data_IF_669554965151
#
_entry.id   IF_669554965151
#
_cell.length_a   1.000
_cell.length_b   1.000
_cell.length_c   1.000
_cell.angle_alpha   90.00
_cell.angle_beta   90.00
_cell.angle_gamma   90.00
#
_symmetry.space_group_name_H-M   'P 1'
#
loop_
_entity.id
_entity.type
_entity.pdbx_description
1 polymer ?
#
# COMPACT_ATOMS: atom_id res chain seq x y z
N UNK A 1 -9.22 -20.26 -31.19
CA UNK A 1 -8.73 -20.01 -29.52
C UNK A 1 -8.78 -18.68 -29.50
N UNK A 2 -9.67 -18.42 -28.98
CA UNK A 2 -9.46 -17.07 -28.76
C UNK A 2 -8.60 -16.71 -27.36
N UNK A 3 -7.43 -16.69 -26.91
CA UNK A 3 -6.80 -16.06 -26.27
C UNK A 3 -7.58 -15.04 -25.08
N UNK A 4 -8.26 -15.08 -24.26
CA UNK A 4 -9.10 -14.51 -23.56
C UNK A 4 -8.35 -13.31 -23.11
N UNK A 5 -8.77 -12.24 -23.82
CA UNK A 5 -8.40 -10.80 -23.38
C UNK A 5 -8.70 -10.45 -22.10
N UNK A 6 -8.42 -10.40 -20.95
CA UNK A 6 -8.64 -9.56 -20.33
C UNK A 6 -8.64 -8.53 -20.11
N UNK A 7 -9.60 -7.38 -20.19
CA UNK A 7 -9.48 -6.48 -19.96
C UNK A 7 -9.78 -5.63 -18.83
N UNK A 8 -8.85 -4.57 -18.81
CA UNK A 8 -9.13 -4.16 -17.20
C UNK A 8 -9.23 -2.64 -17.30
N UNK A 9 -10.26 -2.35 -16.90
CA UNK A 9 -10.69 -0.71 -16.76
C UNK A 9 -10.26 -0.42 -15.47
N UNK A 10 -9.51 1.23 -15.49
CA UNK A 10 -8.96 2.08 -14.41
C UNK A 10 -10.18 2.88 -14.55
N UNK A 11 -10.97 3.60 -13.27
CA UNK A 11 -11.35 4.88 -13.46
C UNK A 11 -10.92 5.63 -12.53
N UNK A 12 -10.14 7.02 -12.69
CA UNK A 12 -10.05 7.66 -11.91
C UNK A 12 -10.96 8.70 -11.62
N UNK A 13 -11.20 8.92 -9.93
CA UNK A 13 -12.30 10.23 -9.41
C UNK A 13 -11.82 10.50 -8.43
N UNK A 14 -10.84 11.85 -8.84
CA UNK A 14 -10.42 12.82 -7.57
C UNK A 14 -9.44 12.01 -6.89
N UNK A 15 -9.52 11.65 -5.63
CA UNK A 15 -8.87 10.87 -4.85
C UNK A 15 -9.05 9.58 -4.62
N UNK A 16 -10.04 9.50 -5.54
CA UNK A 16 -10.16 7.60 -5.50
C UNK A 16 -9.41 6.91 -6.71
N UNK A 17 -8.98 5.78 -7.04
CA UNK A 17 -8.76 4.84 -7.65
C UNK A 17 -9.70 3.90 -8.03
N UNK A 18 -10.20 3.31 -8.89
CA UNK A 18 -10.97 2.19 -9.46
C UNK A 18 -10.36 1.25 -10.22
N UNK A 19 -10.13 -0.01 -10.23
CA UNK A 19 -10.23 -0.90 -11.17
C UNK A 19 -10.91 -1.93 -11.21
N UNK A 20 -11.88 -1.78 -12.40
CA UNK A 20 -13.29 -2.40 -12.95
C UNK A 20 -13.88 -2.68 -11.82
N UNK A 21 -14.08 -0.92 -11.17
CA UNK A 21 -15.20 -0.42 -10.60
C UNK A 21 -14.80 -1.16 -9.28
N UNK A 22 -14.13 -1.64 -8.53
CA UNK A 22 -13.49 -2.38 -7.21
C UNK A 22 -12.44 -1.20 -6.90
N UNK A 23 -12.67 -0.18 -6.18
CA UNK A 23 -11.68 0.45 -4.89
C UNK A 23 -10.08 -0.15 -4.84
N UNK A 24 -8.75 0.60 -5.15
CA UNK A 24 -7.74 0.33 -5.48
C UNK A 24 -6.84 1.12 -4.27
N UNK A 25 -7.62 2.47 -4.36
CA UNK A 25 -6.57 3.66 -4.08
C UNK A 25 -7.44 5.16 -3.28
N UNK A 26 -7.16 5.07 -2.01
CA UNK A 26 -7.83 6.25 -1.75
C UNK A 26 -6.35 7.51 -1.35
N UNK A 27 -5.97 8.28 -2.29
CA UNK A 27 -5.15 9.76 -2.12
C UNK A 27 -5.79 9.93 -1.06
N UNK A 28 -4.75 10.89 -0.22
CA UNK A 28 -4.30 11.58 1.00
C UNK A 28 -2.96 12.73 0.80
N UNK A 29 -3.23 13.89 1.59
CA UNK A 29 -2.24 15.06 1.37
C UNK A 29 -0.27 14.09 2.04
N UNK A 30 -1.15 13.20 3.01
CA UNK A 30 0.03 12.62 3.77
C UNK A 30 0.53 10.91 3.00
N UNK A 31 -0.16 11.20 2.07
CA UNK A 31 0.33 9.49 1.37
C UNK A 31 -0.83 8.90 0.85
N UNK A 32 -1.25 7.50 1.10
CA UNK A 32 -2.55 6.80 0.72
C UNK A 32 -3.00 5.67 1.37
N UNK A 33 -4.42 5.62 0.94
CA UNK A 33 -4.96 3.94 1.52
C UNK A 33 -5.02 2.72 0.72
N UNK A 34 -4.55 1.57 0.84
CA UNK A 34 -4.83 0.60 -0.18
C UNK A 34 -5.69 -0.45 0.33
N UNK A 35 -7.12 -0.81 0.20
CA UNK A 35 -8.59 -1.05 0.77
C UNK A 35 -7.94 -2.79 0.44
N UNK A 36 -7.75 -3.66 1.45
CA UNK A 36 -7.88 -5.09 0.97
C UNK A 36 -9.08 -5.57 1.36
N UNK A 37 -10.42 -6.12 0.48
CA UNK A 37 -11.31 -7.04 0.79
C UNK A 37 -11.43 -8.03 1.13
N UNK A 38 -11.68 -8.65 2.39
CA UNK A 38 -11.60 -10.00 2.58
C UNK A 38 -12.59 -10.47 2.51
N UNK A 39 -13.20 -12.08 2.88
CA UNK A 39 -14.17 -12.36 2.99
C UNK A 39 -15.20 -12.03 4.14
N UNK A 40 -14.35 -11.01 5.17
CA UNK A 40 -14.51 -10.98 6.74
C UNK A 40 -14.60 -9.38 7.12
N UNK A 41 -14.12 -8.74 6.10
CA UNK A 41 -14.50 -7.11 6.04
C UNK A 41 -13.76 -6.37 5.07
N UNK A 42 -13.24 -5.18 5.52
CA UNK A 42 -12.02 -4.19 4.70
C UNK A 42 -10.91 -3.98 5.64
N UNK A 43 -9.56 -4.92 5.80
CA UNK A 43 -8.88 -4.49 5.65
C UNK A 43 -8.10 -2.72 5.09
N UNK A 44 -7.68 -2.15 5.67
CA UNK A 44 -7.11 -0.83 5.04
C UNK A 44 -5.69 -0.23 5.52
N UNK A 45 -4.91 -0.53 4.75
CA UNK A 45 -3.45 -0.52 4.84
C UNK A 45 -3.00 0.90 4.35
N UNK A 46 -2.38 1.81 5.47
CA UNK A 46 -2.53 3.09 5.86
C UNK A 46 -0.72 3.37 4.82
N UNK A 47 -0.46 4.39 4.04
CA UNK A 47 0.82 4.41 3.53
C UNK A 47 0.88 5.83 3.81
N UNK A 48 1.64 6.41 4.89
CA UNK A 48 2.38 7.56 4.52
C UNK A 48 3.52 7.92 4.24
N UNK A 49 4.06 8.91 3.52
CA UNK A 49 5.29 9.47 2.57
C UNK A 49 5.31 10.92 3.52
N UNK A 50 7.12 10.97 4.01
CA UNK A 50 7.74 12.37 4.03
C UNK A 50 8.17 12.78 2.52
N UNK A 51 7.53 13.85 2.46
CA UNK A 51 7.95 14.77 1.07
C UNK A 51 9.08 15.67 1.13
N UNK A 52 9.92 15.50 0.93
CA UNK A 52 11.02 17.13 1.04
C UNK A 52 10.27 18.44 0.74
N UNK A 53 10.54 19.61 0.15
CA UNK A 53 10.53 20.69 -0.02
C UNK A 53 9.93 20.74 -0.88
N UNK A 54 10.60 19.87 -2.10
CA UNK A 54 10.39 19.95 -3.34
C UNK A 54 9.37 19.07 -4.06
N UNK A 55 8.97 18.31 -2.91
CA UNK A 55 7.26 17.18 -3.50
C UNK A 55 8.27 15.69 -3.62
N UNK A 56 9.67 15.26 -3.33
CA UNK A 56 10.27 14.18 -3.47
C UNK A 56 9.33 13.42 -2.20
N UNK A 57 9.46 12.41 -2.92
CA UNK A 57 9.29 11.06 -1.08
C UNK A 57 10.70 10.76 -0.66
N UNK A 58 10.95 11.06 0.38
CA UNK A 58 12.09 10.56 0.62
C UNK A 58 12.19 9.39 2.08
N UNK A 59 10.62 8.96 2.21
CA UNK A 59 10.35 8.40 3.08
C UNK A 59 9.03 7.54 3.45
N UNK A 60 8.68 6.47 3.22
CA UNK A 60 7.41 5.65 3.05
C UNK A 60 7.14 5.23 4.29
N UNK A 61 6.24 5.26 5.00
CA UNK A 61 5.81 4.07 6.39
C UNK A 61 5.23 3.36 5.87
N UNK A 62 4.30 2.47 6.35
CA UNK A 62 3.50 1.30 6.31
C UNK A 62 3.61 0.77 7.18
N UNK A 63 2.34 0.33 8.03
CA UNK A 63 2.47 -0.66 9.25
C UNK A 63 2.15 -2.08 8.52
N UNK A 64 3.44 -2.78 8.75
CA UNK A 64 3.35 -4.22 8.23
C UNK A 64 3.22 -4.90 9.88
N UNK A 65 1.58 -5.56 10.52
CA UNK A 65 1.70 -5.92 11.49
C UNK A 65 2.51 -7.28 11.57
N UNK A 66 3.96 -7.49 12.07
CA UNK A 66 4.34 -8.55 12.42
C UNK A 66 4.04 -8.89 13.81
N UNK A 67 2.83 -9.48 13.60
CA UNK A 67 2.40 -10.13 15.21
C UNK A 67 3.78 -11.22 15.33
N UNK A 68 4.67 -10.91 15.87
CA UNK A 68 6.12 -11.55 17.10
C UNK A 68 5.18 -13.15 17.34
N UNK A 69 4.37 -13.96 17.04
CA UNK A 69 4.34 -15.46 17.47
C UNK A 69 4.91 -15.54 18.31
N UNK A 70 6.25 -15.91 18.12
CA UNK A 70 7.34 -16.26 18.84
C UNK A 70 7.88 -15.42 20.03
N UNK A 71 7.14 -16.13 21.43
CA UNK A 71 7.51 -15.62 22.58
C UNK A 71 8.10 -16.43 23.54
N UNK A 72 9.54 -17.47 22.76
CA UNK A 72 10.64 -17.45 23.10
C UNK A 72 11.69 -17.07 22.59
N UNK A 73 12.96 -16.19 22.43
CA UNK A 73 14.31 -16.34 22.13
C UNK A 73 14.29 -14.71 21.15
N UNK A 74 14.37 -13.52 21.86
CA UNK A 74 15.77 -12.84 21.56
C UNK A 74 16.36 -12.63 20.86
N UNK A 75 15.44 -12.74 19.51
CA UNK A 75 15.39 -11.95 17.92
C UNK A 75 14.44 -10.41 18.03
N UNK A 76 14.79 -9.66 18.25
CA UNK A 76 14.47 -8.31 17.68
C UNK A 76 14.65 -7.75 16.51
N UNK A 77 13.77 -8.27 15.57
CA UNK A 77 14.12 -8.26 14.28
C UNK A 77 13.98 -6.86 13.56
N UNK A 78 15.10 -5.92 12.52
CA UNK A 78 15.31 -4.64 12.62
C UNK A 78 13.74 -4.23 11.74
N UNK A 79 13.77 -3.23 11.76
CA UNK A 79 12.35 -2.20 11.17
C UNK A 79 13.01 -2.41 9.80
N UNK A 80 12.25 -3.09 8.95
CA UNK A 80 12.30 -3.24 7.45
C UNK A 80 12.67 -2.11 6.75
N UNK A 81 13.43 -1.17 6.89
CA UNK A 81 13.45 0.25 6.13
C UNK A 81 13.62 -0.17 4.30
N UNK A 82 12.46 -0.07 3.70
CA UNK A 82 12.79 0.22 2.03
C UNK A 82 13.66 1.16 1.23
N UNK A 83 15.02 1.34 1.70
CA UNK A 83 15.57 2.69 0.92
C UNK A 83 15.31 2.08 -0.47
N UNK A 84 14.54 2.71 -1.08
CA UNK A 84 14.56 3.09 -2.53
C UNK A 84 15.68 4.04 -2.99
N UNK A 85 16.96 3.40 -3.68
CA UNK A 85 18.10 3.69 -4.36
C UNK A 85 17.82 3.45 -5.77
N UNK A 86 17.60 4.54 -6.17
CA UNK A 86 17.22 5.40 -7.82
C UNK A 86 18.95 5.31 -8.51
N UNK A 87 18.76 4.29 -9.22
CA UNK A 87 20.46 3.91 -10.20
C UNK A 87 20.86 6.04 -10.87
#
# INVERSE_FOLDING_TARGET
>A
MTNGTVITTTDYAGNYIYQNNILQMISQPEGYIEPNFTSSGVEMDYVYQYKDHLGNIRLTYKDDQLYDTDFNNGSVSPWTQSENTTS
#
